data_IF_241126900781
#
_entry.id   IF_241126900781
#
_cell.length_a   1.000
_cell.length_b   1.000
_cell.length_c   1.000
_cell.angle_alpha   90.00
_cell.angle_beta   90.00
_cell.angle_gamma   90.00
#
_symmetry.space_group_name_H-M   'P 1'
#
loop_
_entity.id
_entity.type
_entity.pdbx_description
1 polymer ?
#
# COMPACT_ATOMS: atom_id res chain seq x y z
N UNK A 1 -46.04 49.16 -41.12
CA UNK A 1 -45.72 50.01 -39.46
C UNK A 1 -45.39 49.05 -38.63
N UNK A 2 -44.10 49.41 -37.83
CA UNK A 2 -43.17 50.17 -37.90
C UNK A 2 -42.16 49.89 -36.34
N UNK A 3 -40.89 49.74 -36.94
CA UNK A 3 -39.74 49.51 -36.44
C UNK A 3 -39.19 50.29 -35.02
N UNK A 4 -39.41 49.83 -34.04
CA UNK A 4 -38.06 50.52 -32.96
C UNK A 4 -37.08 49.49 -32.17
N UNK A 5 -35.69 49.65 -32.00
CA UNK A 5 -35.04 49.11 -31.57
C UNK A 5 -33.86 48.99 -30.11
N UNK A 6 -33.61 48.48 -29.38
CA UNK A 6 -32.29 48.58 -28.75
C UNK A 6 -31.96 49.53 -27.45
N UNK A 7 -30.98 49.29 -26.41
CA UNK A 7 -29.98 49.42 -25.99
C UNK A 7 -29.81 51.20 -25.41
N UNK A 8 -29.78 51.17 -23.47
CA UNK A 8 -28.54 51.61 -23.48
C UNK A 8 -28.66 51.74 -21.55
N UNK A 9 -28.13 51.57 -20.97
CA UNK A 9 -27.28 51.86 -19.60
C UNK A 9 -27.12 53.54 -19.59
N UNK A 10 -27.27 54.02 -18.49
CA UNK A 10 -25.89 54.65 -17.86
C UNK A 10 -25.46 54.74 -16.18
N UNK A 11 -23.94 54.66 -16.36
CA UNK A 11 -23.40 55.57 -15.34
C UNK A 11 -23.66 56.08 -13.67
N UNK A 12 -22.49 55.70 -13.28
CA UNK A 12 -22.08 55.69 -11.77
C UNK A 12 -21.80 57.55 -11.52
N UNK A 13 -20.99 57.46 -10.19
CA UNK A 13 -20.75 58.72 -9.48
C UNK A 13 -21.34 59.07 -8.20
N UNK A 14 -21.17 58.95 -7.25
CA UNK A 14 -20.43 59.48 -6.26
C UNK A 14 -20.10 60.75 -5.72
N UNK A 15 -20.67 61.11 -4.34
CA UNK A 15 -20.34 62.32 -3.74
C UNK A 15 -20.28 61.81 -1.69
N UNK A 16 -18.92 62.13 -1.66
CA UNK A 16 -18.23 62.36 0.26
C UNK A 16 -18.99 63.20 0.77
N UNK A 17 -18.28 62.81 2.07
CA UNK A 17 -18.17 64.20 3.23
C UNK A 17 -19.04 63.96 4.17
N UNK A 18 -18.09 63.72 5.74
CA UNK A 18 -18.43 64.61 6.67
C UNK A 18 -19.44 63.91 7.88
N UNK A 19 -19.06 64.40 9.07
CA UNK A 19 -17.71 64.26 10.14
C UNK A 19 -18.64 64.18 11.62
N UNK A 20 -17.17 64.24 12.49
CA UNK A 20 -17.44 64.15 13.54
C UNK A 20 -17.12 62.54 15.12
N UNK A 21 -16.18 62.43 15.42
CA UNK A 21 -15.33 62.35 16.88
C UNK A 21 -16.36 61.45 17.57
N UNK A 22 -15.63 60.30 18.27
CA UNK A 22 -16.04 59.61 20.12
C UNK A 22 -15.00 59.08 20.29
N UNK A 23 -13.67 59.36 20.69
CA UNK A 23 -12.92 58.84 21.69
C UNK A 23 -13.50 57.69 22.81
N UNK A 24 -13.39 56.05 23.01
CA UNK A 24 -12.89 55.83 24.24
C UNK A 24 -11.83 54.53 24.45
N UNK A 25 -11.10 54.81 25.33
CA UNK A 25 -10.07 53.60 25.16
C UNK A 25 -11.08 52.81 26.71
N UNK A 26 -10.78 50.62 26.00
CA UNK A 26 -11.04 50.28 27.11
C UNK A 26 -9.85 48.79 27.17
N UNK A 27 -9.11 48.86 27.86
CA UNK A 27 -7.74 47.87 28.05
C UNK A 27 -8.01 46.64 29.24
N UNK A 28 -8.24 45.72 28.60
CA UNK A 28 -7.46 44.07 29.74
C UNK A 28 -7.55 42.77 28.57
N UNK A 29 -6.72 41.99 28.95
CA UNK A 29 -5.36 41.93 29.55
C UNK A 29 -4.55 40.75 28.81
N UNK A 30 -3.44 40.88 28.59
CA UNK A 30 -2.52 39.80 27.83
C UNK A 30 -1.69 39.17 29.20
N UNK A 31 -2.04 37.97 29.45
CA UNK A 31 -1.32 37.35 30.54
C UNK A 31 -0.03 36.50 30.03
N UNK A 32 1.16 37.30 30.42
CA UNK A 32 2.52 36.64 29.88
C UNK A 32 2.73 35.20 31.58
N UNK A 33 3.16 34.56 30.77
CA UNK A 33 3.83 33.36 31.55
C UNK A 33 5.27 33.53 31.60
N UNK A 34 5.62 33.93 32.43
CA UNK A 34 7.14 33.81 32.56
C UNK A 34 7.46 32.50 33.05
N UNK A 35 8.35 31.71 32.20
CA UNK A 35 9.18 30.69 32.19
C UNK A 35 10.46 31.31 33.13
N UNK A 36 10.79 30.75 34.34
CA UNK A 36 12.23 31.00 34.55
C UNK A 36 13.16 29.13 34.30
N UNK A 37 14.42 29.80 34.16
CA UNK A 37 15.67 28.98 33.60
C UNK A 37 15.81 28.34 34.94
N UNK A 38 15.67 26.79 34.64
CA UNK A 38 16.16 25.74 35.87
C UNK A 38 17.81 25.21 35.20
N UNK A 39 18.29 26.22 35.95
CA UNK A 39 19.89 25.43 35.93
C UNK A 39 20.37 24.22 37.28
N UNK A 40 20.60 23.07 36.58
CA UNK A 40 21.08 21.83 37.74
C UNK A 40 22.96 22.11 37.54
N UNK A 41 23.11 22.59 38.23
CA UNK A 41 24.42 22.22 38.76
C UNK A 41 24.61 20.63 39.47
N UNK A 42 26.14 20.70 38.54
CA UNK A 42 26.54 19.46 39.26
C UNK A 42 26.94 19.57 40.94
N UNK A 43 27.01 18.42 41.70
CA UNK A 43 27.43 18.39 42.54
C UNK A 43 28.25 17.14 42.95
N UNK A 44 29.64 16.79 42.77
CA UNK A 44 30.11 15.90 43.29
C UNK A 44 30.11 15.59 44.73
N UNK A 45 30.22 14.31 45.04
CA UNK A 45 31.00 14.09 46.45
C UNK A 45 31.38 13.00 46.71
N UNK A 46 32.93 12.89 46.63
CA UNK A 46 33.74 11.99 47.07
C UNK A 46 33.76 11.66 48.11
N UNK A 47 34.35 10.59 48.31
CA UNK A 47 35.12 9.85 49.67
C UNK A 47 35.70 9.12 49.19
N UNK A 48 37.55 8.73 49.20
CA UNK A 48 38.03 7.99 49.00
C UNK A 48 38.72 6.49 49.37
N UNK A 49 39.35 5.74 48.68
CA UNK A 49 40.05 4.72 48.96
C UNK A 49 40.37 3.70 47.91
N UNK A 50 41.31 4.11 47.24
CA UNK A 50 42.73 3.21 47.29
C UNK A 50 42.49 1.52 46.98
N UNK A 51 43.11 0.74 46.74
CA UNK A 51 44.39 0.38 45.64
C UNK A 51 44.15 -0.17 44.64
N UNK A 52 44.51 -0.30 43.21
CA UNK A 52 46.01 0.01 42.49
C UNK A 52 46.70 -1.04 41.96
N UNK A 53 46.48 -2.12 41.35
CA UNK A 53 47.61 -3.01 40.63
C UNK A 53 47.31 -2.88 38.92
N UNK A 54 47.12 -2.14 38.33
CA UNK A 54 48.69 -2.67 36.74
C UNK A 54 48.70 -3.39 36.18
N UNK A 55 48.37 -3.35 34.54
CA UNK A 55 49.59 -3.76 34.01
C UNK A 55 49.68 -5.02 33.56
N UNK A 56 48.92 -5.69 32.76
CA UNK A 56 49.42 -5.51 30.95
C UNK A 56 50.74 -6.27 30.61
N UNK A 57 50.50 -7.80 29.76
CA UNK A 57 51.20 -8.19 28.88
C UNK A 57 50.78 -8.80 27.81
N UNK A 58 50.47 -8.94 26.84
CA UNK A 58 51.07 -9.65 25.32
C UNK A 58 51.27 -10.82 25.39
N UNK A 59 50.56 -11.15 23.80
CA UNK A 59 51.05 -11.78 23.16
C UNK A 59 50.05 -13.47 23.22
N UNK A 60 50.38 -13.97 21.70
CA UNK A 60 49.91 -14.84 21.11
C UNK A 60 49.28 -16.48 21.75
N UNK A 61 48.75 -17.12 21.18
CA UNK A 61 48.78 -17.79 20.81
C UNK A 61 47.25 -18.46 20.05
N UNK A 62 47.44 -19.19 19.00
CA UNK A 62 46.23 -20.18 17.51
C UNK A 62 45.92 -21.11 18.73
N UNK A 63 44.80 -21.28 18.51
CA UNK A 63 44.28 -23.02 18.55
C UNK A 63 43.12 -22.68 17.81
N UNK A 64 43.27 -23.60 16.64
CA UNK A 64 42.54 -24.09 15.28
C UNK A 64 41.48 -25.33 15.78
N UNK A 65 40.62 -25.93 14.93
CA UNK A 65 39.43 -26.81 15.18
C UNK A 65 38.80 -26.90 16.14
N UNK A 66 37.07 -26.30 15.94
CA UNK A 66 36.50 -27.52 15.82
C UNK A 66 34.90 -26.88 14.48
N UNK A 67 35.14 -27.69 13.50
CA UNK A 67 34.14 -27.89 13.02
C UNK A 67 32.97 -28.87 13.08
N UNK A 68 31.96 -28.39 13.70
CA UNK A 68 30.47 -29.30 13.55
C UNK A 68 29.42 -28.76 12.74
N UNK A 69 28.98 -29.68 12.08
CA UNK A 69 28.12 -29.47 10.96
C UNK A 69 26.84 -29.81 11.69
N UNK A 70 25.88 -29.57 10.67
CA UNK A 70 24.36 -30.09 10.91
C UNK A 70 23.54 -29.30 12.15
N UNK A 71 22.20 -28.43 11.83
CA UNK A 71 21.27 -29.06 12.06
C UNK A 71 19.90 -28.06 11.14
N UNK A 72 19.93 -28.97 9.83
CA UNK A 72 19.17 -28.78 8.67
C UNK A 72 17.69 -28.12 9.21
N UNK A 73 16.88 -27.08 8.04
CA UNK A 73 15.48 -27.19 8.26
C UNK A 73 14.23 -28.61 7.92
N UNK A 74 13.18 -28.34 8.89
CA UNK A 74 12.26 -29.36 8.60
C UNK A 74 10.95 -28.73 7.56
N UNK A 75 10.97 -29.66 6.20
CA UNK A 75 9.50 -30.42 5.49
C UNK A 75 9.38 -29.95 4.45
N UNK A 76 9.98 -30.92 3.54
CA UNK A 76 9.45 -30.92 2.55
C UNK A 76 9.92 -32.57 2.31
N UNK A 77 9.16 -33.57 2.79
CA UNK A 77 9.35 -34.89 2.42
C UNK A 77 7.56 -35.61 2.41
N UNK A 78 7.21 -36.00 1.40
CA UNK A 78 5.78 -36.69 1.01
C UNK A 78 5.91 -37.74 1.07
N UNK A 79 6.42 -38.62 2.28
CA UNK A 79 5.99 -39.59 2.74
C UNK A 79 4.54 -40.09 3.22
N UNK A 80 4.33 -41.00 2.49
CA UNK A 80 2.71 -41.44 2.65
C UNK A 80 2.58 -42.42 4.09
N UNK A 81 1.58 -41.93 4.87
CA UNK A 81 1.67 -42.36 6.05
C UNK A 81 0.49 -43.36 6.11
N UNK A 82 1.18 -44.79 5.77
CA UNK A 82 0.38 -46.00 6.41
C UNK A 82 -0.49 -46.05 7.14
N UNK A 83 -1.74 -46.14 7.55
CA UNK A 83 -2.23 -46.39 9.07
C UNK A 83 -2.94 -47.91 8.02
N UNK A 84 -2.14 -49.26 8.84
CA UNK A 84 -2.63 -50.29 8.71
C UNK A 84 -3.43 -50.45 10.05
N UNK A 85 -4.34 -50.56 10.10
CA UNK A 85 -5.46 -51.15 11.60
C UNK A 85 -4.70 -52.50 12.01
N UNK A 86 -4.29 -53.14 12.61
CA UNK A 86 -4.23 -54.31 13.21
C UNK A 86 -5.13 -55.12 13.71
N UNK A 87 -5.29 -56.12 12.60
CA UNK A 87 -6.54 -57.01 12.74
C UNK A 87 -6.06 -58.12 13.85
N UNK A 88 -6.32 -58.48 14.90
CA UNK A 88 -6.09 -59.66 15.58
C UNK A 88 -6.62 -60.93 15.15
N UNK A 89 -5.65 -61.91 14.52
CA UNK A 89 -5.71 -63.20 14.31
C UNK A 89 -7.01 -64.01 15.26
N UNK A 90 -7.96 -64.76 14.43
CA UNK A 90 -8.32 -65.45 14.62
C UNK A 90 -8.90 -66.70 13.03
N UNK A 91 -8.70 -67.89 13.35
CA UNK A 91 -7.53 -69.25 12.39
C UNK A 91 -9.06 -68.68 11.25
N UNK A 92 -8.80 -69.03 10.18
CA UNK A 92 -9.27 -69.88 8.74
C UNK A 92 -10.11 -68.99 7.99
N UNK A 93 -9.85 -68.08 7.36
CA UNK A 93 -9.83 -67.86 5.60
C UNK A 93 -8.73 -66.90 4.94
N UNK A 94 -8.53 -67.43 3.65
CA UNK A 94 -7.63 -67.04 3.17
C UNK A 94 -8.42 -65.80 2.41
N UNK A 95 -8.62 -64.70 2.40
CA UNK A 95 -9.08 -63.65 1.91
C UNK A 95 -7.88 -63.03 1.16
N UNK A 96 -7.92 -63.06 -0.19
CA UNK A 96 -6.96 -61.90 -1.11
C UNK A 96 -7.33 -60.84 -0.92
N UNK A 97 -7.19 -59.46 -0.10
CA UNK A 97 -6.43 -58.73 0.48
C UNK A 97 -6.49 -57.90 -0.93
N UNK A 98 -7.16 -56.82 -1.70
CA UNK A 98 -6.78 -56.37 -2.97
C UNK A 98 -6.35 -55.05 -2.21
N UNK A 99 -5.02 -54.69 -2.44
CA UNK A 99 -4.69 -53.23 -1.63
C UNK A 99 -5.22 -52.37 -2.80
N UNK A 100 -6.31 -51.71 -2.43
CA UNK A 100 -6.93 -50.47 -3.42
C UNK A 100 -5.67 -49.39 -3.00
N UNK A 101 -4.74 -49.07 -4.09
CA UNK A 101 -4.29 -47.70 -3.89
C UNK A 101 -4.77 -46.74 -4.47
N UNK A 102 -5.92 -46.14 -3.61
CA UNK A 102 -6.72 -44.89 -3.35
C UNK A 102 -5.02 -43.56 -3.39
N UNK A 103 -4.77 -43.82 -5.02
CA UNK A 103 -3.64 -42.50 -5.23
C UNK A 103 -4.72 -41.34 -4.94
N UNK A 104 -4.34 -40.66 -3.94
CA UNK A 104 -4.94 -39.77 -3.56
C UNK A 104 -4.19 -38.34 -4.96
N UNK A 105 -5.07 -37.96 -5.80
CA UNK A 105 -4.90 -37.00 -6.81
C UNK A 105 -4.19 -36.36 -6.45
N UNK A 106 -3.07 -35.34 -5.92
CA UNK A 106 -2.43 -34.79 -5.24
C UNK A 106 -3.11 -33.29 -6.71
N UNK A 107 -3.53 -32.21 -5.53
CA UNK A 107 -4.19 -31.25 -6.39
C UNK A 107 -3.57 -30.59 -7.11
N UNK A 108 -3.40 -30.63 -8.54
CA UNK A 108 -2.70 -30.43 -9.92
C UNK A 108 -2.17 -29.22 -9.17
N UNK A 109 -1.11 -28.68 -9.13
CA UNK A 109 -0.90 -26.93 -8.74
C UNK A 109 -0.46 -26.42 -9.92
N UNK A 110 -1.75 -25.99 -10.59
CA UNK A 110 -1.39 -25.72 -11.79
C UNK A 110 -0.59 -24.29 -11.89
N UNK A 111 0.27 -24.94 -12.89
CA UNK A 111 1.38 -24.08 -13.19
C UNK A 111 1.04 -22.61 -13.48
N UNK A 112 2.16 -21.61 -12.76
CA UNK A 112 1.59 -20.39 -12.39
C UNK A 112 1.14 -19.57 -13.75
N UNK A 113 0.21 -18.84 -13.41
CA UNK A 113 -0.47 -18.26 -14.80
C UNK A 113 0.48 -17.53 -15.47
N UNK A 114 1.11 -17.51 -16.43
CA UNK A 114 2.11 -17.36 -17.09
C UNK A 114 1.47 -15.91 -18.28
N UNK A 115 2.17 -14.82 -18.94
CA UNK A 115 1.54 -13.87 -19.29
C UNK A 115 0.70 -14.30 -20.90
N UNK A 116 -0.90 -13.82 -20.27
CA UNK A 116 -1.81 -14.24 -21.16
C UNK A 116 -2.57 -13.27 -22.48
N UNK A 117 -2.30 -12.34 -22.49
CA UNK A 117 -2.33 -11.60 -23.21
C UNK A 117 -1.44 -10.29 -23.28
N UNK A 118 -1.16 -9.95 -24.91
CA UNK A 118 -0.71 -8.99 -24.96
C UNK A 118 -0.91 -7.68 -24.95
N UNK A 119 -0.33 -6.53 -24.53
CA UNK A 119 -0.53 -5.08 -24.12
C UNK A 119 -0.40 -4.31 -25.19
N UNK A 120 -1.60 -3.66 -24.88
CA UNK A 120 -1.80 -3.01 -26.06
C UNK A 120 -0.86 -1.13 -25.65
N UNK A 121 -1.37 -1.04 -24.96
CA UNK A 121 -0.60 0.25 -24.60
C UNK A 121 -0.26 0.48 -22.73
N UNK A 122 0.76 0.89 -22.59
CA UNK A 122 1.25 1.31 -21.10
C UNK A 122 0.99 2.46 -21.03
N UNK A 123 0.43 3.05 -19.86
CA UNK A 123 0.57 5.03 -19.69
C UNK A 123 -0.32 5.65 -20.21
N UNK A 124 -1.24 5.27 -21.28
CA UNK A 124 -1.66 6.52 -21.91
C UNK A 124 -2.33 7.19 -20.79
N UNK A 125 -2.18 8.51 -20.82
CA UNK A 125 -2.54 9.46 -20.36
C UNK A 125 -4.13 9.48 -20.06
N UNK A 126 -4.59 9.81 -18.99
CA UNK A 126 -6.88 9.71 -18.71
C UNK A 126 -6.57 10.96 -17.65
N UNK A 127 -7.82 11.85 -17.91
CA UNK A 127 -8.13 12.50 -16.87
C UNK A 127 -9.81 12.39 -16.22
N UNK A 128 -9.99 11.92 -14.93
CA UNK A 128 -11.03 11.73 -14.14
C UNK A 128 -11.55 12.87 -13.02
N UNK A 129 -12.33 12.95 -12.61
CA UNK A 129 -12.35 13.78 -11.09
C UNK A 129 -12.73 12.84 -10.33
N UNK A 130 -12.15 13.38 -8.91
CA UNK A 130 -12.20 12.33 -7.45
C UNK A 130 -13.54 12.64 -7.31
N UNK A 131 -13.51 11.58 -6.27
CA UNK A 131 -14.92 11.13 -5.88
C UNK A 131 -15.17 12.16 -4.77
N UNK A 132 -16.40 12.42 -4.55
CA UNK A 132 -16.88 12.77 -2.84
C UNK A 132 -16.99 11.94 -1.98
N UNK A 133 -16.07 12.05 -0.51
CA UNK A 133 -16.36 10.83 0.21
C UNK A 133 -16.35 11.86 1.48
N UNK A 134 -17.22 11.12 2.62
CA UNK A 134 -17.62 11.53 3.48
C UNK A 134 -16.33 12.31 4.63
N UNK A 135 -16.21 13.77 4.96
CA UNK A 135 -15.47 14.85 5.68
C UNK A 135 -15.25 15.30 4.58
N UNK A 136 -14.91 15.20 3.13
CA UNK A 136 -14.26 15.87 2.31
C UNK A 136 -14.92 17.42 2.12
N UNK A 137 -13.74 18.41 2.38
CA UNK A 137 -13.96 19.92 2.48
C UNK A 137 -13.58 20.23 1.24
N UNK A 138 -12.68 19.80 0.71
CA UNK A 138 -12.26 20.38 -0.63
C UNK A 138 -13.22 20.10 -1.93
N UNK A 139 -13.57 21.23 -3.26
CA UNK A 139 -14.53 20.75 -4.19
C UNK A 139 -13.99 19.45 -5.18
N UNK A 140 -14.24 18.68 -5.85
CA UNK A 140 -14.03 18.04 -6.39
C UNK A 140 -13.23 18.27 -7.90
N UNK A 141 -12.20 17.79 -8.05
CA UNK A 141 -10.63 18.50 -9.07
C UNK A 141 -10.52 16.81 -10.00
N UNK A 142 -9.83 17.39 -11.29
CA UNK A 142 -9.85 17.02 -12.59
C UNK A 142 -8.21 15.74 -11.33
N UNK A 143 -7.80 14.38 -11.96
CA UNK A 143 -6.96 13.87 -11.48
C UNK A 143 -6.65 12.96 -12.76
N UNK A 144 -4.93 13.13 -13.22
CA UNK A 144 -4.59 12.58 -14.04
C UNK A 144 -4.61 10.84 -13.73
N UNK A 145 -4.34 10.52 -14.42
CA UNK A 145 -3.67 8.86 -14.41
C UNK A 145 -3.20 8.43 -15.56
N UNK A 146 -2.55 7.03 -15.55
CA UNK A 146 -2.27 6.56 -16.29
C UNK A 146 -2.48 5.09 -16.76
N UNK A 147 -3.27 4.93 -18.11
CA UNK A 147 -4.32 3.32 -17.73
C UNK A 147 -2.80 2.84 -18.57
N UNK A 148 -3.34 1.39 -18.58
CA UNK A 148 -2.74 0.31 -19.12
C UNK A 148 -4.11 -0.81 -19.27
N UNK A 149 -4.04 -1.54 -20.42
CA UNK A 149 -4.78 -2.45 -20.96
C UNK A 149 -4.39 -3.79 -21.97
N UNK A 150 -5.08 -5.15 -21.62
CA UNK A 150 -4.34 -6.18 -22.59
C UNK A 150 -5.23 -5.65 -23.92
N UNK A 151 -4.58 -6.33 -24.97
CA UNK A 151 -5.11 -6.50 -26.55
C UNK A 151 -6.53 -7.10 -26.15
N UNK A 152 -7.90 -6.61 -27.03
CA UNK A 152 -9.09 -7.34 -26.63
C UNK A 152 -10.24 -6.11 -26.54
N UNK A 153 -11.29 -6.87 -26.79
CA UNK A 153 -12.35 -5.60 -26.62
C UNK A 153 -13.03 -5.48 -24.79
N UNK A 154 -12.53 -6.51 -23.98
CA UNK A 154 -13.27 -7.09 -22.51
C UNK A 154 -14.78 -7.53 -23.00
N UNK A 155 -15.46 -7.40 -21.15
CA UNK A 155 -15.22 -6.35 -19.93
C UNK A 155 -13.71 -7.66 -18.99
N UNK A 156 -12.99 -6.34 -19.12
CA UNK A 156 -11.78 -6.95 -18.08
C UNK A 156 -11.92 -6.50 -16.76
N UNK A 157 -11.44 -7.41 -15.60
CA UNK A 157 -11.31 -7.07 -14.49
C UNK A 157 -10.00 -5.83 -14.25
N UNK A 158 -10.25 -4.98 -13.46
CA UNK A 158 -9.41 -3.65 -13.48
C UNK A 158 -8.88 -3.29 -12.01
N UNK A 159 -7.83 -3.00 -12.12
CA UNK A 159 -6.89 -2.26 -10.91
C UNK A 159 -6.83 -0.86 -10.82
N UNK A 160 -6.65 -0.41 -9.65
CA UNK A 160 -6.80 0.81 -10.04
C UNK A 160 -5.38 1.06 -8.68
N UNK A 161 -4.44 1.69 -9.37
CA UNK A 161 -3.17 1.96 -8.21
C UNK A 161 -2.59 3.21 -7.83
N UNK A 162 -1.95 2.99 -6.71
CA UNK A 162 -1.90 4.52 -5.57
C UNK A 162 -0.32 4.43 -5.52
N UNK A 163 -0.25 5.65 -5.81
CA UNK A 163 1.53 5.89 -5.99
C UNK A 163 2.50 6.00 -4.85
N UNK A 164 3.56 5.55 -4.40
CA UNK A 164 4.70 5.85 -3.03
C UNK A 164 4.86 7.38 -2.75
N UNK A 165 5.25 7.23 -1.69
CA UNK A 165 5.26 8.62 -1.24
C UNK A 165 6.72 9.83 -2.23
N UNK A 166 7.59 8.74 -3.07
CA UNK A 166 8.03 9.67 -4.20
C UNK A 166 7.07 10.14 -5.53
N UNK A 167 5.51 10.17 -5.68
CA UNK A 167 4.48 10.38 -6.77
C UNK A 167 4.94 9.09 -7.76
N UNK A 168 4.45 9.50 -8.54
CA UNK A 168 4.38 8.41 -9.69
C UNK A 168 5.57 7.46 -10.41
N UNK A 169 6.37 6.74 -9.97
CA UNK A 169 7.72 6.03 -10.06
C UNK A 169 7.80 5.02 -11.01
N UNK A 170 8.26 4.87 -12.20
CA UNK A 170 8.54 4.17 -13.57
C UNK A 170 7.46 2.44 -12.87
N UNK A 171 7.82 1.98 -11.66
CA UNK A 171 7.56 0.57 -11.14
C UNK A 171 5.99 0.86 -10.86
N UNK A 172 5.49 1.82 -10.60
CA UNK A 172 4.10 1.85 -10.53
C UNK A 172 3.22 2.42 -11.78
N UNK A 173 3.97 2.89 -12.90
CA UNK A 173 3.41 3.39 -14.16
C UNK A 173 3.42 3.17 -15.21
N UNK A 174 4.59 1.81 -14.86
CA UNK A 174 5.18 1.10 -16.39
C UNK A 174 5.39 -0.46 -15.77
N UNK A 175 5.83 -0.98 -14.84
CA UNK A 175 6.16 -2.62 -14.69
C UNK A 175 5.13 -3.22 -14.01
N UNK A 176 4.31 -2.41 -12.85
CA UNK A 176 3.05 -3.20 -12.58
C UNK A 176 1.79 -2.91 -13.46
N UNK A 177 1.73 -2.01 -13.95
CA UNK A 177 0.73 -2.20 -15.52
C UNK A 177 0.65 -2.99 -16.43
N UNK A 178 2.18 -3.33 -16.62
CA UNK A 178 2.41 -4.24 -17.56
C UNK A 178 2.51 -5.78 -17.22
N UNK A 179 2.84 -5.62 -16.21
CA UNK A 179 2.84 -7.09 -15.60
C UNK A 179 1.12 -7.23 -15.73
N UNK A 180 0.30 -6.53 -14.83
CA UNK A 180 -1.18 -6.68 -14.81
C UNK A 180 -1.63 -7.02 -15.89
N UNK A 181 -1.15 -6.33 -17.24
CA UNK A 181 -2.22 -5.82 -18.44
C UNK A 181 -2.10 -7.09 -18.93
N UNK A 182 -0.81 -7.75 -18.87
CA UNK A 182 -0.36 -9.21 -19.55
C UNK A 182 -1.35 -10.22 -19.18
N UNK A 183 -1.41 -10.13 -17.36
CA UNK A 183 -1.98 -11.12 -17.38
C UNK A 183 -4.20 -11.21 -17.27
N UNK A 184 -4.26 -9.84 -18.21
CA UNK A 184 -5.76 -9.54 -18.55
C UNK A 184 -6.49 -8.83 -18.01
N UNK A 185 -5.74 -7.20 -17.03
CA UNK A 185 -6.27 -6.45 -15.98
C UNK A 185 -6.11 -5.48 -17.08
N UNK A 186 -7.16 -4.59 -16.73
CA UNK A 186 -7.13 -3.31 -17.14
C UNK A 186 -6.17 -2.43 -15.63
N UNK A 187 -5.20 -1.63 -16.13
CA UNK A 187 -4.75 -0.85 -14.70
C UNK A 187 -5.14 0.76 -14.78
N UNK A 188 -5.09 1.87 -13.94
CA UNK A 188 -5.29 2.86 -13.91
C UNK A 188 -4.41 3.43 -12.51
N UNK A 189 -3.12 3.78 -12.92
CA UNK A 189 -2.65 4.74 -12.35
C UNK A 189 -2.45 6.21 -11.87
N UNK A 190 -3.13 5.96 -10.36
CA UNK A 190 -3.62 7.90 -9.49
C UNK A 190 -2.06 8.60 -9.68
N UNK A 191 -2.35 9.35 -9.97
CA UNK A 191 -1.31 10.12 -10.46
C UNK A 191 -1.87 12.04 -9.04
N UNK A 192 -1.65 11.48 -7.97
CA UNK A 192 -2.31 11.96 -6.70
C UNK A 192 -1.58 12.99 -6.79
N UNK A 193 0.02 13.41 -6.52
CA UNK A 193 0.62 14.26 -6.07
C UNK A 193 0.61 15.46 -7.41
N UNK A 194 1.14 15.07 -8.53
CA UNK A 194 1.22 15.29 -9.81
C UNK A 194 0.12 16.47 -10.52
N UNK A 195 -0.91 15.97 -9.95
CA UNK A 195 -2.64 16.58 -10.07
C UNK A 195 -2.57 17.73 -9.65
N UNK A 196 -1.63 17.85 -8.10
CA UNK A 196 -2.07 19.01 -7.36
C UNK A 196 -0.42 19.94 -7.61
N UNK A 197 0.19 19.83 -8.54
CA UNK A 197 1.51 20.67 -8.35
C UNK A 197 2.79 19.86 -7.55
N UNK A 198 3.09 18.67 -7.25
CA UNK A 198 3.62 18.19 -6.07
C UNK A 198 3.99 17.36 -6.63
N UNK A 199 5.84 16.82 -6.62
CA UNK A 199 6.52 16.24 -6.95
C UNK A 199 6.79 14.93 -6.28
N UNK A 200 6.91 14.63 -4.73
CA UNK A 200 6.96 13.57 -4.05
C UNK A 200 5.92 14.51 -2.64
N UNK A 201 6.14 13.48 -1.49
CA UNK A 201 5.51 13.73 -0.30
C UNK A 201 6.63 15.02 -0.09
N UNK A 202 5.85 15.92 0.56
CA UNK A 202 6.27 17.35 0.97
C UNK A 202 7.31 16.84 1.94
N UNK A 203 8.66 17.04 2.57
CA UNK A 203 9.43 16.67 3.06
C UNK A 203 8.63 17.16 4.37
N UNK A 204 7.89 18.15 4.67
CA UNK A 204 6.47 18.17 5.87
C UNK A 204 5.43 18.33 4.79
N UNK A 205 4.29 17.54 5.00
CA UNK A 205 3.26 17.72 4.70
C UNK A 205 2.79 19.32 5.07
N UNK A 206 2.55 20.54 3.98
CA UNK A 206 2.65 21.52 3.94
C UNK A 206 2.57 22.38 5.04
N UNK A 207 3.18 23.23 6.09
CA UNK A 207 2.81 23.97 7.33
C UNK A 207 1.72 24.28 6.88
N UNK A 208 1.02 24.84 5.48
CA UNK A 208 0.21 25.41 6.05
C UNK A 208 -1.48 24.61 5.97
N UNK A 209 -0.93 23.13 5.98
CA UNK A 209 -2.19 22.24 5.47
C UNK A 209 -2.51 21.20 6.32
N UNK A 210 -3.32 20.86 7.49
CA UNK A 210 -3.98 20.05 8.79
C UNK A 210 -3.28 18.67 8.11
N UNK A 211 -3.03 17.58 9.02
CA UNK A 211 -2.08 16.70 9.33
C UNK A 211 -2.46 15.55 8.11
N UNK A 212 -1.69 14.26 8.12
CA UNK A 212 -1.57 13.27 7.32
C UNK A 212 -2.96 12.85 6.89
N UNK A 213 -3.86 13.02 7.68
CA UNK A 213 -5.18 12.91 7.62
C UNK A 213 -5.93 13.63 6.28
N UNK A 214 -5.23 14.79 5.88
CA UNK A 214 -6.06 15.09 4.69
C UNK A 214 -5.64 14.75 3.62
N UNK A 215 -4.34 14.64 3.61
CA UNK A 215 -3.40 13.68 2.48
C UNK A 215 -4.43 12.91 1.69
N UNK A 216 -4.51 11.65 3.13
CA UNK A 216 -4.96 10.06 2.87
C UNK A 216 -6.40 10.31 2.27
N UNK A 217 -7.18 11.60 2.92
CA UNK A 217 -8.73 11.37 2.17
C UNK A 217 -8.41 12.08 0.99
N UNK A 218 -7.44 12.59 0.34
CA UNK A 218 -7.47 13.44 -0.89
C UNK A 218 -7.39 12.12 -1.86
N UNK A 219 -6.02 11.57 -1.89
CA UNK A 219 -5.95 10.24 -2.24
C UNK A 219 -7.12 8.90 -2.01
N UNK A 220 -7.60 9.35 -1.35
CA UNK A 220 -8.56 8.42 -1.00
C UNK A 220 -9.92 8.38 -1.99
N UNK A 221 -10.29 10.46 -2.45
CA UNK A 221 -11.43 10.59 -3.19
C UNK A 221 -10.53 10.12 -4.81
N UNK A 222 -9.56 10.52 -4.91
CA UNK A 222 -8.78 10.54 -6.56
C UNK A 222 -8.39 8.71 -6.64
N UNK A 223 -8.82 8.04 -5.86
CA UNK A 223 -8.82 6.34 -5.94
C UNK A 223 -10.46 5.95 -6.14
N UNK A 224 -11.63 6.44 -5.53
CA UNK A 224 -12.54 6.55 -5.57
C UNK A 224 -13.16 7.13 -7.06
N UNK A 225 -12.56 8.47 -7.33
CA UNK A 225 -12.64 9.06 -8.97
C UNK A 225 -12.20 7.91 -9.89
N UNK A 226 -11.01 7.16 -9.52
CA UNK A 226 -10.62 5.90 -10.55
C UNK A 226 -11.31 5.03 -10.92
N UNK A 227 -12.21 4.99 -9.54
CA UNK A 227 -13.05 3.47 -9.58
C UNK A 227 -14.26 3.91 -10.32
N UNK A 228 -14.77 5.75 -10.34
CA UNK A 228 -15.92 5.60 -10.92
C UNK A 228 -15.66 6.00 -12.45
N UNK A 229 -14.28 6.34 -12.77
CA UNK A 229 -14.01 6.28 -14.09
C UNK A 229 -14.41 5.01 -14.82
N UNK A 230 -13.46 4.00 -14.16
CA UNK A 230 -13.14 3.02 -14.81
C UNK A 230 -14.52 2.40 -14.57
N UNK A 231 -15.26 2.93 -14.31
CA UNK A 231 -16.70 2.28 -14.13
C UNK A 231 -17.49 2.81 -15.39
N UNK A 232 -17.21 3.72 -16.37
CA UNK A 232 -17.94 4.01 -17.38
C UNK A 232 -17.34 3.33 -18.47
N UNK A 233 -16.13 2.43 -18.47
CA UNK A 233 -15.47 2.23 -19.54
C UNK A 233 -16.20 1.13 -19.82
N UNK A 234 -16.73 0.87 -21.24
CA UNK A 234 -17.12 -0.46 -21.96
C UNK A 234 -16.15 -1.82 -21.66
N UNK A 235 -15.16 -1.67 -21.83
CA UNK A 235 -13.74 -2.33 -21.82
C UNK A 235 -13.61 -2.88 -20.36
N UNK A 236 -13.94 -2.39 -19.37
CA UNK A 236 -14.10 -2.74 -18.15
C UNK A 236 -14.96 -3.43 -17.48
N UNK A 237 -14.78 -4.54 -16.57
CA UNK A 237 -16.30 -5.39 -15.69
C UNK A 237 -15.97 -4.67 -14.91
N UNK A 238 -17.00 -3.77 -14.01
CA UNK A 238 -17.94 -2.79 -13.65
C UNK A 238 -17.68 -3.32 -12.00
N UNK A 239 -17.59 -4.35 -11.76
CA UNK A 239 -18.24 -4.87 -10.15
C UNK A 239 -16.84 -5.92 -10.20
N UNK A 240 -15.88 -5.48 -10.94
CA UNK A 240 -14.89 -6.09 -10.63
C UNK A 240 -13.28 -5.49 -10.28
N UNK A 241 -13.57 -4.54 -9.87
CA UNK A 241 -12.10 -3.40 -9.53
C UNK A 241 -11.10 -3.37 -8.30
N UNK A 242 -10.22 -3.67 -8.18
CA UNK A 242 -9.64 -3.78 -6.73
C UNK A 242 -8.59 -2.51 -7.09
N UNK A 243 -8.22 -2.62 -6.04
CA UNK A 243 -7.09 -1.08 -5.35
C UNK A 243 -5.75 -1.95 -5.00
N UNK A 244 -4.63 -1.48 -5.41
CA UNK A 244 -3.36 -1.69 -5.02
C UNK A 244 -2.35 -0.17 -4.31
N UNK A 245 -1.91 -0.44 -3.02
CA UNK A 245 -1.15 0.52 -3.01
C UNK A 245 0.33 0.56 -2.45
N UNK A 246 1.12 1.21 -3.04
CA UNK A 246 2.61 1.33 -2.74
C UNK A 246 2.90 1.92 -1.50
N UNK A 247 3.49 1.47 -0.34
CA UNK A 247 4.45 2.94 0.91
C UNK A 247 2.85 3.59 1.01
N UNK A 248 3.13 4.97 0.72
CA UNK A 248 1.76 6.03 1.23
C UNK A 248 0.57 5.44 0.48
N UNK A 249 0.52 4.33 -0.66
CA UNK A 249 -0.74 4.58 -0.95
C UNK A 249 -1.38 3.19 -0.31
N UNK A 250 -0.29 2.61 0.21
CA UNK A 250 -0.70 0.71 1.21
C UNK A 250 -1.30 1.86 2.38
N UNK A 251 -0.67 2.81 2.79
CA UNK A 251 -1.15 4.07 4.08
C UNK A 251 -2.28 4.44 4.09
N UNK A 252 -2.82 4.71 3.19
CA UNK A 252 -4.25 5.40 2.37
C UNK A 252 -5.02 4.27 2.95
N UNK A 253 -4.70 2.78 1.55
CA UNK A 253 -5.92 1.98 2.22
C UNK A 253 -5.81 1.18 3.87
N UNK A 254 -5.09 1.18 4.78
CA UNK A 254 -4.75 0.31 5.39
C UNK A 254 -5.22 1.56 6.47
N UNK A 255 -5.06 2.76 6.85
CA UNK A 255 -5.96 3.94 8.01
C UNK A 255 -7.07 4.50 7.20
N UNK A 256 -7.64 4.40 5.89
CA UNK A 256 -8.80 4.94 5.65
C UNK A 256 -9.56 4.71 4.71
N UNK A 257 -8.80 4.07 3.20
CA UNK A 257 -10.08 3.49 2.38
C UNK A 257 -11.04 2.47 2.78
N UNK A 258 -10.79 1.03 3.52
CA UNK A 258 -11.26 0.41 3.57
C UNK A 258 -12.09 0.74 4.81
N UNK A 259 -12.16 1.29 5.90
CA UNK A 259 -12.86 2.15 6.83
C UNK A 259 -13.86 2.69 6.33
N UNK A 260 -13.77 3.42 5.22
CA UNK A 260 -15.01 4.17 4.41
C UNK A 260 -16.29 3.34 4.90
N UNK A 261 -17.50 3.88 5.38
CA UNK A 261 -18.65 3.08 4.77
C UNK A 261 -18.68 2.78 3.52
N UNK A 262 -19.48 1.78 2.94
CA UNK A 262 -19.55 0.89 1.48
C UNK A 262 -20.26 2.37 0.71
N UNK A 263 -20.04 2.70 0.02
CA UNK A 263 -20.46 4.04 -1.16
C UNK A 263 -21.65 3.34 -2.00
N UNK A 264 -22.99 3.72 -1.84
CA UNK A 264 -23.88 3.46 -2.49
C UNK A 264 -23.51 3.34 -3.86
N UNK A 265 -23.72 1.79 -4.79
CA UNK A 265 -23.58 1.83 -5.87
C UNK A 265 -21.93 1.13 -5.68
N UNK A 266 -20.68 1.42 -5.90
CA UNK A 266 -19.56 0.76 -6.26
C UNK A 266 -18.76 1.15 -5.05
N UNK A 267 -17.83 -0.05 -4.67
CA UNK A 267 -16.93 -0.24 -3.90
C UNK A 267 -15.57 -0.91 -4.77
N UNK A 268 -14.51 -1.09 -4.09
CA UNK A 268 -13.61 -1.90 -4.59
C UNK A 268 -13.76 -3.68 -4.10
N UNK A 269 -13.71 -4.38 -4.61
CA UNK A 269 -13.64 -5.54 -4.46
C UNK A 269 -13.21 -6.30 -3.71
N UNK A 270 -11.64 -5.85 -3.96
CA UNK A 270 -10.51 -6.43 -3.17
C UNK A 270 -9.45 -5.06 -3.40
N UNK A 271 -8.20 -5.44 -1.73
CA UNK A 271 -7.88 -4.25 -2.10
C UNK A 271 -6.01 -5.57 -1.06
N UNK A 272 -5.12 -4.66 -1.69
CA UNK A 272 -3.76 -5.02 -1.61
C UNK A 272 -2.68 -3.85 -1.37
N UNK A 273 -2.08 -3.83 -0.04
CA UNK A 273 -0.97 -3.22 0.81
C UNK A 273 0.21 -3.86 0.37
N UNK A 274 1.13 -3.07 -0.17
CA UNK A 274 2.56 -3.37 -0.30
C UNK A 274 3.96 -2.36 0.11
N UNK A 275 4.86 -3.37 0.96
CA UNK A 275 5.57 -2.34 2.07
C UNK A 275 5.06 -1.31 2.72
N UNK A 276 3.57 -1.23 3.02
CA UNK A 276 2.96 0.08 3.93
C UNK A 276 3.23 -0.13 5.54
N UNK A 277 2.30 0.89 6.27
CA UNK A 277 2.43 0.36 7.64
C UNK A 277 0.35 -0.09 7.86
N UNK A 278 0.94 -1.39 9.01
CA UNK A 278 -0.62 -2.19 9.30
C UNK A 278 -0.57 -0.99 10.85
N UNK A 279 -0.14 -0.27 11.19
CA UNK A 279 -0.48 0.53 12.90
C UNK A 279 -1.68 0.56 13.25
N UNK A 280 -2.80 1.22 12.00
CA UNK A 280 -4.09 1.66 12.10
C UNK A 280 -4.84 0.37 11.90
N UNK A 281 -4.61 -0.92 11.18
CA UNK A 281 -5.24 -2.18 11.06
C UNK A 281 -5.60 -2.66 12.48
N UNK A 282 -4.57 -2.52 13.27
CA UNK A 282 -4.53 -3.20 14.87
C UNK A 282 -6.05 -2.22 15.50
N UNK A 283 -6.02 -1.24 15.13
CA UNK A 283 -7.28 -0.29 15.98
C UNK A 283 -8.72 -0.03 15.59
N UNK A 284 -8.57 -1.01 14.41
CA UNK A 284 -9.79 -1.30 13.46
C UNK A 284 -10.44 -2.49 13.58
N UNK A 285 -11.70 -2.71 13.00
CA UNK A 285 -12.35 -4.14 13.00
C UNK A 285 -11.88 -4.77 12.01
N UNK A 286 -11.63 -5.69 10.98
CA UNK A 286 -11.27 -6.74 10.09
C UNK A 286 -12.09 -6.19 8.96
N UNK A 287 -11.44 -5.13 7.97
CA UNK A 287 -12.22 -4.73 6.82
C UNK A 287 -13.40 -5.72 6.18
N UNK A 288 -14.55 -5.17 5.43
CA UNK A 288 -15.33 -6.04 4.90
C UNK A 288 -14.87 -6.26 3.43
N UNK A 289 -13.86 -5.53 3.30
CA UNK A 289 -13.26 -5.53 1.73
C UNK A 289 -12.18 -6.71 2.09
N UNK A 290 -11.91 -7.90 1.18
CA UNK A 290 -10.98 -8.51 1.19
C UNK A 290 -9.46 -7.80 1.18
N UNK A 291 -8.59 -8.01 2.38
CA UNK A 291 -7.51 -7.19 2.21
C UNK A 291 -6.29 -8.33 2.14
N UNK A 292 -5.43 -8.18 1.59
CA UNK A 292 -3.84 -8.47 1.60
C UNK A 292 -2.99 -7.49 1.97
N UNK A 293 -2.04 -7.86 3.04
CA UNK A 293 -0.84 -6.96 3.14
C UNK A 293 0.65 -7.84 2.46
N UNK A 294 1.54 -7.66 1.63
CA UNK A 294 2.91 -8.10 1.78
C UNK A 294 3.95 -7.03 2.10
N UNK A 295 4.26 -7.25 3.13
CA UNK A 295 5.49 -6.78 3.62
C UNK A 295 6.74 -7.28 3.52
N UNK A 296 7.90 -6.62 4.00
CA UNK A 296 9.21 -7.17 3.52
C UNK A 296 9.66 -7.77 5.12
N UNK A 297 10.59 -8.55 5.27
CA UNK A 297 10.86 -8.87 6.58
C UNK A 297 12.11 -8.04 7.11
N UNK A 298 12.87 -7.08 6.35
CA UNK A 298 13.57 -6.08 6.68
C UNK A 298 12.89 -4.61 6.13
N UNK A 299 11.88 -4.65 6.30
CA UNK A 299 11.55 -3.02 6.11
C UNK A 299 11.04 -2.81 7.41
N UNK A 300 12.06 -2.10 8.18
CA UNK A 300 11.75 -1.35 9.01
C UNK A 300 11.61 0.22 9.56
N UNK A 301 10.19 0.61 10.16
CA UNK A 301 10.00 0.16 11.33
C UNK A 301 8.15 -0.09 10.72
N UNK A 302 8.11 -0.66 9.58
CA UNK A 302 6.73 -0.64 8.87
C UNK A 302 6.36 -2.40 9.00
N UNK A 303 7.51 -3.18 9.28
CA UNK A 303 7.18 -5.22 9.20
C UNK A 303 6.29 -5.12 10.53
N UNK A 304 6.81 -4.62 11.90
CA UNK A 304 6.53 -4.80 13.13
C UNK A 304 4.92 -4.85 12.88
N UNK A 305 3.56 -3.72 13.28
CA UNK A 305 2.47 -3.97 13.00
C UNK A 305 1.76 -5.07 12.30
N UNK A 306 2.60 -5.30 11.26
CA UNK A 306 2.21 -6.19 9.64
C UNK A 306 1.76 -7.59 10.38
N UNK A 307 3.10 -8.20 11.38
CA UNK A 307 3.32 -9.04 11.95
C UNK A 307 1.94 -8.97 13.23
N UNK A 308 1.61 -8.07 13.57
CA UNK A 308 0.76 -8.20 14.63
C UNK A 308 -0.81 -8.32 13.97
N UNK A 309 -0.90 -8.10 12.85
CA UNK A 309 -2.17 -8.31 12.37
C UNK A 309 -2.40 -9.42 11.85
N UNK A 310 -1.29 -10.83 11.33
CA UNK A 310 -1.34 -11.59 10.94
C UNK A 310 -2.41 -12.74 11.46
N UNK A 311 -3.21 -13.33 10.40
CA UNK A 311 -4.31 -14.54 10.87
C UNK A 311 -5.36 -13.26 10.95
N UNK A 312 -5.87 -12.01 11.33
CA UNK A 312 -6.93 -11.02 10.96
C UNK A 312 -7.18 -10.58 9.66
N UNK A 313 -5.83 -10.53 9.06
CA UNK A 313 -5.89 -10.65 7.56
C UNK A 313 -4.98 -11.43 6.69
N UNK A 314 -4.88 -11.56 5.32
CA UNK A 314 -4.22 -11.98 4.89
C UNK A 314 -2.55 -11.32 4.65
N UNK A 315 -1.63 -11.40 5.44
CA UNK A 315 -0.26 -11.22 5.52
C UNK A 315 0.72 -12.19 5.26
N UNK A 316 1.64 -11.43 3.89
CA UNK A 316 2.66 -12.43 3.47
C UNK A 316 3.88 -11.29 3.89
N UNK A 317 4.82 -11.73 4.36
CA UNK A 317 6.07 -11.14 4.92
C UNK A 317 7.39 -12.06 3.79
N UNK A 318 7.67 -11.51 3.03
CA UNK A 318 9.05 -11.65 1.80
C UNK A 318 10.40 -11.47 2.31
N UNK A 319 10.76 -12.58 2.87
CA UNK A 319 12.27 -13.09 3.46
C UNK A 319 13.37 -12.07 2.55
N UNK A 320 14.23 -11.43 3.51
CA UNK A 320 15.05 -10.36 3.04
C UNK A 320 14.92 -8.87 2.18
N UNK A 321 13.29 -8.82 2.36
CA UNK A 321 13.03 -7.94 1.45
C UNK A 321 12.78 -6.15 2.11
N UNK A 322 13.71 -5.57 1.13
CA UNK A 322 13.44 -3.73 2.47
C UNK A 322 12.39 -3.19 1.63
N UNK A 323 11.86 -1.82 2.44
CA UNK A 323 11.55 -0.82 1.30
C UNK A 323 11.19 -0.75 -0.10
N UNK A 324 10.59 -0.81 -0.52
CA UNK A 324 10.14 -0.38 -2.25
C UNK A 324 10.99 -1.66 -2.89
N UNK A 325 11.03 -3.54 -2.58
CA UNK A 325 11.70 -4.33 -3.01
C UNK A 325 11.60 -4.36 -4.44
N UNK A 326 10.42 -3.93 -5.18
CA UNK A 326 10.16 -4.11 -6.74
C UNK A 326 10.17 -2.58 -7.45
N UNK A 327 10.58 -1.65 -6.98
CA UNK A 327 11.50 -0.61 -7.95
C UNK A 327 13.31 -0.87 -7.79
N UNK A 328 13.32 -1.30 -9.44
CA UNK A 328 14.47 -1.50 -9.85
C UNK A 328 15.82 -0.27 -9.35
N UNK A 329 14.90 0.57 -9.36
CA UNK A 329 16.21 2.62 -8.78
C UNK A 329 16.29 2.09 -7.55
N UNK A 330 15.62 1.58 -6.71
CA UNK A 330 16.14 1.55 -5.26
C UNK A 330 17.43 0.85 -4.67
N UNK A 331 18.02 1.78 -4.33
CA UNK A 331 19.46 2.01 -4.03
C UNK A 331 20.24 2.53 -3.17
N UNK A 332 19.33 2.24 -1.37
CA UNK A 332 20.24 2.54 -0.27
C UNK A 332 18.56 3.69 0.19
N UNK A 333 19.48 4.02 1.78
CA UNK A 333 18.78 4.66 2.74
C UNK A 333 18.33 6.14 1.89
N UNK A 334 16.70 6.75 1.78
CA UNK A 334 16.21 8.04 1.93
C UNK A 334 16.75 8.50 3.57
N UNK A 335 17.58 9.51 3.35
CA UNK A 335 17.30 10.72 3.97
C UNK A 335 16.91 11.67 3.88
N UNK A 336 15.97 11.84 4.60
CA UNK A 336 15.01 13.15 5.27
C UNK A 336 13.78 12.74 5.17
N UNK A 337 13.13 11.28 5.06
CA UNK A 337 11.97 10.66 5.12
C UNK A 337 12.03 10.79 6.99
N UNK A 338 10.72 10.91 7.48
CA UNK A 338 10.77 10.88 9.20
C UNK A 338 11.56 9.23 9.54
N UNK A 339 11.31 7.97 8.99
CA UNK A 339 11.51 6.84 8.85
C UNK A 339 12.89 6.33 8.75
N UNK A 340 13.95 7.08 7.86
CA UNK A 340 14.98 6.48 7.40
C UNK A 340 15.18 5.23 7.42
N UNK A 341 14.25 4.91 6.38
CA UNK A 341 14.26 3.64 5.65
C UNK A 341 15.30 3.06 4.58
N UNK A 342 15.62 2.09 4.38
CA UNK A 342 16.60 1.70 3.78
C UNK A 342 15.43 0.75 2.56
N UNK A 343 15.87 1.90 1.33
CA UNK A 343 15.41 1.20 0.14
C UNK A 343 16.19 0.07 -0.79
N UNK A 344 15.53 -1.08 -1.27
CA UNK A 344 16.56 -2.27 -1.88
C UNK A 344 15.97 -2.76 -2.84
N UNK A 345 15.97 -2.29 -4.02
CA UNK A 345 15.20 -3.23 -4.80
C UNK A 345 15.62 -4.96 -4.50
N UNK A 346 14.67 -6.04 -4.71
CA UNK A 346 14.85 -7.13 -4.68
C UNK A 346 13.97 -7.86 -5.72
N UNK A 347 14.96 -8.82 -6.70
CA UNK A 347 14.25 -9.24 -8.08
C UNK A 347 13.33 -10.51 -7.19
N UNK A 348 14.07 -11.90 -6.24
CA UNK A 348 13.29 -12.17 -5.74
C UNK A 348 11.87 -12.21 -5.10
N UNK A 349 12.07 -10.76 -4.77
CA UNK A 349 10.89 -10.41 -3.67
C UNK A 349 10.04 -9.80 -4.20
N UNK A 350 10.13 -9.19 -5.79
CA UNK A 350 9.71 -8.67 -6.83
C UNK A 350 9.26 -10.05 -7.24
N UNK A 351 9.18 -11.13 -7.49
CA UNK A 351 8.47 -12.20 -8.33
C UNK A 351 7.63 -12.68 -7.01
N UNK A 352 8.27 -12.87 -6.23
CA UNK A 352 7.36 -13.64 -5.35
C UNK A 352 6.05 -12.27 -4.84
N UNK A 353 5.97 -11.23 -4.84
CA UNK A 353 4.69 -10.41 -4.64
C UNK A 353 3.75 -10.46 -6.05
N UNK A 354 4.12 -10.40 -7.17
CA UNK A 354 4.07 -10.41 -8.10
C UNK A 354 2.96 -11.56 -8.24
N UNK A 355 3.34 -12.86 -8.12
CA UNK A 355 2.85 -14.36 -7.82
C UNK A 355 1.78 -13.77 -6.83
N UNK A 356 1.68 -13.55 -5.46
CA UNK A 356 0.74 -13.29 -4.54
C UNK A 356 -0.40 -12.36 -5.07
N UNK A 357 -0.17 -11.54 -5.31
CA UNK A 357 -0.87 -10.10 -6.21
C UNK A 357 -1.39 -11.01 -7.67
N UNK A 358 -1.22 -11.61 -8.34
CA UNK A 358 -1.70 -12.61 -8.96
C UNK A 358 -2.82 -13.66 -8.33
N UNK A 359 -2.59 -14.21 -7.51
CA UNK A 359 -3.78 -15.42 -6.80
C UNK A 359 -4.30 -14.65 -6.19
N UNK A 360 -4.18 -13.48 -5.35
CA UNK A 360 -5.24 -12.87 -4.89
C UNK A 360 -6.18 -11.95 -6.09
N UNK A 361 -6.25 -11.43 -7.06
CA UNK A 361 -6.72 -11.06 -8.09
C UNK A 361 -7.79 -11.90 -8.43
N UNK A 362 -7.23 -12.97 -8.93
CA UNK A 362 -7.80 -14.41 -9.48
C UNK A 362 -8.37 -14.66 -8.94
N UNK A 363 -8.39 -14.81 -6.87
CA UNK A 363 -9.82 -14.97 -6.58
C UNK A 363 -11.06 -14.10 -6.12
N UNK A 364 -10.59 -12.79 -6.03
CA UNK A 364 -11.45 -11.69 -5.34
C UNK A 364 -12.23 -11.05 -6.45
N UNK A 365 -11.67 -11.39 -8.05
CA UNK A 365 -12.07 -10.42 -9.47
C UNK A 365 -12.39 -11.36 -10.54
N UNK A 366 -12.10 -13.02 -9.97
CA UNK A 366 -11.82 -14.03 -10.93
C UNK A 366 -11.31 -13.91 -11.39
N UNK A 367 -10.98 -14.93 -12.48
CA UNK A 367 -9.96 -14.67 -13.60
C UNK A 367 -10.14 -14.23 -15.05
N UNK A 368 -9.73 -13.24 -15.86
CA UNK A 368 -10.03 -12.96 -16.78
C UNK A 368 -9.76 -13.89 -17.70
N UNK A 369 -11.44 -13.24 -18.58
CA UNK A 369 -12.28 -14.19 -19.64
C UNK A 369 -11.45 -13.80 -20.52
N UNK A 370 -10.79 -14.77 -21.59
CA UNK A 370 -10.37 -14.55 -22.89
C UNK A 370 -11.49 -14.47 -23.60
N UNK A 371 -11.21 -13.29 -24.56
CA UNK A 371 -12.43 -12.85 -25.37
C UNK A 371 -12.82 -14.09 -26.20
N UNK A 372 -14.10 -14.28 -26.49
CA UNK A 372 -14.39 -15.55 -27.06
C UNK A 372 -13.95 -15.42 -28.79
N UNK A 373 -13.54 -16.39 -29.11
CA UNK A 373 -12.89 -16.35 -30.57
C UNK A 373 -13.91 -15.90 -31.50
N UNK A 374 -14.02 -15.08 -32.12
CA UNK A 374 -15.13 -14.58 -33.29
C UNK A 374 -14.32 -14.96 -34.56
#
# INVERSE_FOLDING_TARGET
MAKMPHHDAPDAAEADEKHVHGRRSGSAAVNRLRLAPIVHRSKRRGCSGVLAGMLGWSRNSANEVLMTSSHDAPWLDGRARRRCLAASAVAGLVLAGACQTTSDEAPTVTAAAEPRYAVSRVGEPVSFTNAVVPGAVEPPRQIRGLLARPEGAGPFPAVVLLHTCGGVRPHVSQDWPRYLASLGYVTLTVDSFGSRGLGACPNALHPQQPPMTNAYREITRDAFGALDHLATRPDVAADRVAVIGYSLGTNVINSFLIHLPPRPGRNFAAAIGIYGRCHDLRRHPTPATPLMQIAGELDEPHIGPCREVAGRIAVHVLAGAHHSWDDVQASGRRSGTASNELMMYSAPATARSRELVRDFLARHLGPPRPAART
#
